data_IF_233576968518
#
_entry.id   IF_233576968518
#
_cell.length_a   1.000
_cell.length_b   1.000
_cell.length_c   1.000
_cell.angle_alpha   90.00
_cell.angle_beta   90.00
_cell.angle_gamma   90.00
#
_symmetry.space_group_name_H-M   'P 1'
#
loop_
_entity.id
_entity.type
_entity.pdbx_description
1 polymer ?
#
# COMPACT_ATOMS: atom_id res chain seq x y z
N UNK A 1 -3.86 -12.08 19.76
CA UNK A 1 -4.55 -11.50 18.72
C UNK A 1 -3.92 -12.07 17.25
N UNK A 2 -4.74 -13.08 16.34
CA UNK A 2 -3.68 -13.29 15.30
C UNK A 2 -3.80 -12.27 14.18
N UNK A 3 -2.76 -11.80 13.64
CA UNK A 3 -2.01 -11.09 13.15
C UNK A 3 -2.94 -11.44 11.72
N UNK A 4 -3.27 -12.24 10.88
CA UNK A 4 -3.34 -12.52 9.66
C UNK A 4 -5.18 -11.76 9.98
N UNK A 5 -5.84 -11.07 10.94
CA UNK A 5 -7.09 -10.34 10.77
C UNK A 5 -6.78 -8.53 11.16
N UNK A 6 -5.80 -8.61 10.91
CA UNK A 6 -5.24 -6.91 10.69
C UNK A 6 -4.99 -7.13 9.15
N UNK A 7 -5.39 -6.11 8.48
CA UNK A 7 -5.25 -5.57 7.28
C UNK A 7 -4.75 -3.98 7.43
N UNK A 8 -3.21 -4.30 6.84
CA UNK A 8 -2.54 -2.60 6.80
C UNK A 8 -2.81 -2.34 5.17
N UNK A 9 -3.13 -0.84 4.75
CA UNK A 9 -3.10 -0.37 4.02
C UNK A 9 -1.74 0.93 3.22
N UNK A 10 -1.01 1.06 2.27
CA UNK A 10 0.13 1.57 2.10
C UNK A 10 -0.30 2.23 0.64
N UNK A 11 -0.49 3.53 0.66
CA UNK A 11 -0.25 3.63 -0.84
C UNK A 11 0.98 4.05 -1.39
N UNK A 12 1.26 3.52 -2.48
CA UNK A 12 2.96 3.11 -3.09
C UNK A 12 3.07 4.55 -3.88
N UNK A 13 3.85 5.11 -2.51
CA UNK A 13 4.30 6.39 -2.67
C UNK A 13 6.12 6.63 -3.18
N UNK A 14 6.18 5.07 -4.05
CA UNK A 14 7.71 5.14 -4.24
C UNK A 14 8.51 4.75 -3.36
N UNK A 15 10.06 4.52 -3.30
CA UNK A 15 10.88 3.46 -2.76
C UNK A 15 10.89 4.18 -1.33
N UNK A 16 10.17 4.91 -0.58
CA UNK A 16 10.46 5.21 0.54
C UNK A 16 9.51 4.28 1.56
N UNK A 17 8.02 3.54 0.70
CA UNK A 17 7.44 2.61 1.22
C UNK A 17 7.68 1.59 1.65
N UNK A 18 8.83 1.36 1.12
CA UNK A 18 9.53 -0.42 1.04
C UNK A 18 9.78 -0.64 2.64
N UNK A 19 10.73 0.12 3.12
CA UNK A 19 10.86 -0.17 4.26
C UNK A 19 10.15 -0.42 5.22
N UNK A 20 8.97 0.17 5.23
CA UNK A 20 7.97 0.04 5.98
C UNK A 20 7.05 -1.39 5.68
N UNK A 21 6.71 -1.15 4.33
CA UNK A 21 6.07 -2.93 3.65
C UNK A 21 6.90 -3.89 4.50
N UNK A 22 8.37 -4.31 4.24
CA UNK A 22 9.17 -5.29 4.20
C UNK A 22 9.08 -5.07 6.00
N UNK A 23 9.49 -4.12 7.12
CA UNK A 23 8.73 -4.25 8.41
C UNK A 23 7.69 -5.10 8.93
N UNK A 24 6.86 -4.48 8.25
CA UNK A 24 5.15 -5.06 8.42
C UNK A 24 5.10 -6.82 8.06
N UNK A 25 5.58 -7.13 6.72
CA UNK A 25 5.53 -8.25 6.51
C UNK A 25 6.29 -9.49 7.04
N UNK A 26 7.79 -8.81 7.67
CA UNK A 26 8.44 -9.68 8.58
C UNK A 26 8.10 -9.90 10.08
N UNK A 27 6.82 -8.95 10.32
CA UNK A 27 6.10 -9.26 11.34
C UNK A 27 5.15 -10.45 11.26
N UNK A 28 4.89 -10.70 10.05
CA UNK A 28 3.01 -11.29 9.60
C UNK A 28 2.17 -10.60 9.45
N UNK A 29 2.13 -9.37 9.03
CA UNK A 29 0.86 -8.52 8.83
C UNK A 29 0.53 -8.58 7.64
N UNK A 30 -0.90 -8.80 7.01
CA UNK A 30 -1.30 -8.91 6.07
C UNK A 30 -1.70 -7.47 5.26
N UNK A 31 -0.36 -7.24 4.71
CA UNK A 31 -0.27 -5.66 4.25
C UNK A 31 -0.05 -5.67 2.53
N UNK A 32 -1.33 -4.65 2.49
CA UNK A 32 -1.66 -4.13 0.74
C UNK A 32 -1.23 -2.66 0.42
N UNK A 33 -0.30 -3.19 -0.87
CA UNK A 33 0.15 -2.11 -1.40
C UNK A 33 -1.03 -1.55 -2.88
N UNK A 34 -1.13 -0.05 -2.48
CA UNK A 34 -2.67 0.41 -3.30
C UNK A 34 -1.83 1.46 -4.26
N UNK A 35 -1.59 1.60 -5.65
CA UNK A 35 -1.61 2.14 -6.60
C UNK A 35 -2.14 3.74 -6.20
N UNK A 36 -1.73 4.79 -6.01
CA UNK A 36 -2.20 6.36 -6.02
C UNK A 36 -3.27 6.80 -7.22
N UNK A 37 -3.42 6.00 -8.04
CA UNK A 37 -4.36 5.77 -8.94
C UNK A 37 -5.54 5.21 -8.41
N UNK A 38 -5.68 4.92 -8.15
CA UNK A 38 -6.57 3.64 -7.38
C UNK A 38 -7.64 4.35 -6.24
N UNK A 39 -6.28 5.11 -5.31
CA UNK A 39 -6.82 6.12 -4.14
C UNK A 39 -7.54 7.16 -4.72
N UNK A 40 -7.37 7.82 -5.73
CA UNK A 40 -7.47 8.86 -6.51
C UNK A 40 -9.04 8.44 -6.99
N UNK A 41 -9.15 8.04 -7.92
CA UNK A 41 -10.37 7.24 -8.22
C UNK A 41 -11.17 7.20 -7.20
N UNK A 42 -11.39 6.14 -6.43
CA UNK A 42 -12.64 6.12 -5.15
C UNK A 42 -12.86 6.95 -4.53
N UNK A 43 -11.29 7.77 -4.05
CA UNK A 43 -11.82 9.18 -3.37
C UNK A 43 -12.86 10.18 -4.28
N UNK A 44 -12.72 10.30 -5.36
CA UNK A 44 -13.75 10.98 -6.25
C UNK A 44 -14.93 10.47 -6.97
N UNK A 45 -14.85 9.27 -6.21
CA UNK A 45 -16.29 8.79 -6.91
C UNK A 45 -17.22 8.93 -5.31
N UNK A 46 -16.48 9.20 -4.23
CA UNK A 46 -16.99 9.22 -2.92
C UNK A 46 -17.56 10.86 -2.61
N UNK A 47 -16.52 11.30 -3.40
CA UNK A 47 -17.17 13.37 -3.32
C UNK A 47 -16.39 13.86 -4.46
N UNK A 48 -17.39 14.60 -4.85
CA UNK A 48 -16.96 15.55 -5.70
C UNK A 48 -15.73 17.14 -5.11
N UNK A 49 -15.87 16.99 -3.92
CA UNK A 49 -14.73 18.11 -2.68
C UNK A 49 -13.28 17.73 -3.02
N UNK A 50 -12.88 18.55 -3.45
CA UNK A 50 -11.48 18.14 -3.39
C UNK A 50 -10.23 18.43 -2.00
N UNK A 51 -10.45 18.27 -1.20
CA UNK A 51 -10.33 18.18 0.12
C UNK A 51 -9.48 16.89 0.31
N UNK A 52 -7.77 16.74 0.64
CA UNK A 52 -6.85 16.06 0.57
C UNK A 52 -6.12 16.33 2.07
N UNK A 53 -6.00 15.35 3.13
CA UNK A 53 -5.73 15.61 4.34
C UNK A 53 -5.35 13.97 4.51
N UNK A 54 -4.00 14.12 5.40
CA UNK A 54 -3.47 12.78 5.76
C UNK A 54 -4.82 11.61 6.32
N UNK A 55 -5.45 12.44 7.42
CA UNK A 55 -6.41 12.12 8.20
C UNK A 55 -7.59 11.53 7.17
N UNK A 56 -7.81 12.33 5.51
CA UNK A 56 -9.29 11.76 4.52
C UNK A 56 -8.33 10.34 4.15
N UNK A 57 -6.90 10.92 3.42
CA UNK A 57 -6.84 9.84 2.75
C UNK A 57 -6.75 8.64 3.58
N UNK A 58 -6.21 8.29 4.32
CA UNK A 58 -5.92 7.19 5.41
C UNK A 58 -7.03 6.56 5.58
N UNK A 59 -8.70 7.45 5.72
CA UNK A 59 -9.56 7.06 5.85
C UNK A 59 -10.36 6.51 5.05
N UNK A 60 -10.01 7.05 3.29
CA UNK A 60 -10.67 6.14 2.23
C UNK A 60 -9.43 5.46 1.49
N UNK A 61 -8.48 4.77 2.34
CA UNK A 61 -7.44 3.90 1.82
C UNK A 61 -8.11 2.54 2.85
N UNK A 62 -8.60 3.08 3.79
CA UNK A 62 -9.15 1.85 4.76
C UNK A 62 -10.82 1.48 4.34
N UNK A 63 -11.26 2.76 3.85
CA UNK A 63 -12.44 1.92 3.28
C UNK A 63 -12.75 1.06 2.29
N UNK A 64 -11.56 1.93 1.13
CA UNK A 64 -11.21 0.55 0.54
C UNK A 64 -10.89 -0.61 0.90
N UNK A 65 -10.06 -0.60 1.38
CA UNK A 65 -9.89 -1.87 1.96
C UNK A 65 -10.49 -2.97 2.64
N UNK A 66 -12.06 -2.40 2.84
CA UNK A 66 -12.79 -3.06 3.69
C UNK A 66 -13.69 -3.44 2.53
N UNK A 67 -13.95 -2.80 1.75
CA UNK A 67 -14.57 -2.81 0.72
C UNK A 67 -14.36 -3.72 -0.90
N UNK A 68 -13.23 -2.87 -0.78
CA UNK A 68 -12.66 -4.13 -2.15
C UNK A 68 -12.04 -5.45 -1.84
N UNK A 69 -13.07 -6.63 -2.18
CA UNK A 69 -12.73 -8.00 -2.32
C UNK A 69 -11.79 -8.43 -3.14
N UNK A 70 -11.04 -7.51 -3.98
CA UNK A 70 -10.17 -7.69 -5.34
C UNK A 70 -8.90 -7.37 -4.29
N UNK A 71 -8.49 -6.95 -3.74
CA UNK A 71 -7.32 -6.98 -3.67
C UNK A 71 -6.86 -7.65 -2.87
N UNK A 72 -5.52 -7.87 -3.29
CA UNK A 72 -4.43 -9.57 -2.66
C UNK A 72 -3.62 -8.41 -1.63
N UNK A 73 -3.60 -9.28 -0.54
CA UNK A 73 -2.10 -9.12 0.39
C UNK A 73 -0.82 -9.20 -0.60
N UNK A 74 -0.37 -7.95 -0.50
CA UNK A 74 1.09 -8.06 -0.75
C UNK A 74 2.11 -9.44 -0.75
N UNK A 75 2.98 -10.28 -1.29
CA UNK A 75 3.91 -11.26 -0.78
C UNK A 75 5.10 -10.92 -1.06
N UNK A 76 5.96 -11.97 0.12
CA UNK A 76 7.06 -11.90 -0.37
C UNK A 76 7.68 -11.81 -1.60
N UNK A 77 7.59 -12.97 -2.58
CA UNK A 77 8.33 -12.71 -3.87
C UNK A 77 7.78 -11.33 -4.70
N UNK A 78 7.07 -10.62 -4.51
CA UNK A 78 6.31 -9.32 -5.13
C UNK A 78 7.82 -8.27 -4.71
N UNK A 79 8.17 -8.49 -2.94
CA UNK A 79 8.90 -7.56 -2.39
C UNK A 79 10.19 -8.04 -2.81
N UNK A 80 10.87 -9.03 -3.25
CA UNK A 80 11.94 -9.26 -3.23
C UNK A 80 12.81 -9.13 -5.39
N UNK A 81 11.44 -8.86 -5.98
CA UNK A 81 11.40 -8.71 -7.16
C UNK A 81 12.01 -7.08 -7.17
N UNK A 82 10.97 -6.47 -6.46
CA UNK A 82 11.07 -4.95 -6.61
C UNK A 82 12.41 -4.34 -5.82
N UNK A 83 12.95 -5.14 -4.44
CA UNK A 83 14.34 -4.92 -4.05
C UNK A 83 15.34 -4.87 -5.00
N UNK A 84 15.44 -6.11 -6.10
CA UNK A 84 16.29 -6.13 -7.13
C UNK A 84 16.63 -5.08 -8.09
N UNK A 85 15.24 -4.67 -8.12
CA UNK A 85 15.19 -4.11 -9.15
C UNK A 85 15.90 -2.05 -8.70
N UNK A 86 15.70 -2.20 -7.52
CA UNK A 86 16.25 -1.30 -7.14
C UNK A 86 17.75 -1.45 -6.66
N UNK A 87 18.36 -2.35 -6.22
CA UNK A 87 19.70 -2.03 -6.12
C UNK A 87 20.55 -2.25 -7.46
N UNK A 88 19.52 -2.52 -8.51
CA UNK A 88 19.93 -2.50 -9.77
C UNK A 88 20.09 -1.07 -10.08
N UNK A 89 19.46 -0.20 -10.03
CA UNK A 89 19.54 0.75 -10.58
C UNK A 89 20.66 1.92 -9.93
N UNK A 90 21.25 1.74 -8.69
CA UNK A 90 22.42 1.81 -8.14
C UNK A 90 23.74 1.61 -8.57
N UNK A 91 23.78 0.43 -8.87
CA UNK A 91 25.08 -0.43 -9.93
C UNK A 91 25.28 0.41 -11.49
N UNK A 92 24.13 1.24 -12.36
CA UNK A 92 24.55 1.67 -13.31
C UNK A 92 25.01 3.37 -13.42
N UNK A 93 25.58 3.73 -11.86
CA UNK A 93 26.19 5.13 -12.02
C UNK A 93 27.60 4.90 -11.25
#
# INVERSE_FOLDING_TARGET
MDKSQIKIGLEATGHYSYNILGSLLDHGYHTFVINPLHTNLYRKGQSLRKTKTDKVDSRSIAEMLVTDKTLAPYTGTSYHSEELKSLTRYRSK
#
